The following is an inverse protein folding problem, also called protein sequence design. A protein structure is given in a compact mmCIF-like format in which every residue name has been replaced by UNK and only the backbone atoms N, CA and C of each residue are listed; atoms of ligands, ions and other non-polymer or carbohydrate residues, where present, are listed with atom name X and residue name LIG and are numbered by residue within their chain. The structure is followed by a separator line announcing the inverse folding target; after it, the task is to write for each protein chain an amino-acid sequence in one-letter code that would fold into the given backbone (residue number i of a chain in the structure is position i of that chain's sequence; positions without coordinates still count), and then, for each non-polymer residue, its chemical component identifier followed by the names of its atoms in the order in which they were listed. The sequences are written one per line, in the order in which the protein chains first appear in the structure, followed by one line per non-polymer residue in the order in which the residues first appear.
data_IF_893302549680
#
_entry.id   IF_893302549680
#
_cell.length_a   1.000
_cell.length_b   1.000
_cell.length_c   1.000
_cell.angle_alpha   90.00
_cell.angle_beta   90.00
_cell.angle_gamma   90.00
#
_symmetry.space_group_name_H-M   'P 1'
#
loop_
_entity.id
_entity.type
_entity.pdbx_description
1 polymer ?
#
# COMPACT_ATOMS: atom_id res chain seq x y z
N UNK A 1 12.11 19.81 16.40
CA UNK A 1 12.23 19.27 15.56
C UNK A 1 13.88 18.43 15.58
N UNK A 2 13.10 17.29 15.15
CA UNK A 2 14.58 16.35 14.84
C UNK A 2 16.06 16.75 14.41
N UNK A 3 16.67 16.89 15.21
CA UNK A 3 18.46 16.83 14.22
C UNK A 3 18.31 16.18 13.06
N UNK A 4 18.70 15.13 13.37
CA UNK A 4 18.71 13.94 12.33
C UNK A 4 17.96 12.95 12.15
N UNK A 5 17.51 12.38 10.79
CA UNK A 5 16.56 11.98 10.25
C UNK A 5 16.61 10.48 11.09
N UNK A 6 15.51 9.56 11.66
CA UNK A 6 15.69 8.08 12.02
C UNK A 6 16.05 7.34 11.60
N UNK A 7 17.30 6.02 12.27
CA UNK A 7 17.32 4.79 11.26
C UNK A 7 16.90 4.36 10.58
N UNK A 8 16.50 3.67 9.63
CA UNK A 8 15.67 2.85 9.29
C UNK A 8 16.24 1.55 10.02
N UNK A 9 15.28 0.66 10.34
CA UNK A 9 15.77 -0.34 11.32
C UNK A 9 15.15 -1.77 10.00
N UNK A 10 15.47 -2.24 10.10
CA UNK A 10 15.30 -3.92 9.22
C UNK A 10 14.80 -4.64 9.64
N UNK A 11 14.13 -5.18 9.12
CA UNK A 11 13.04 -6.45 9.19
C UNK A 11 13.21 -7.88 8.92
N UNK A 12 13.14 -9.21 10.32
CA UNK A 12 13.15 -10.10 9.26
C UNK A 12 12.17 -10.80 8.35
N UNK A 13 12.44 -11.78 7.66
CA UNK A 13 11.94 -12.72 6.89
C UNK A 13 10.40 -13.00 7.68
N UNK A 14 9.59 -12.79 6.98
CA UNK A 14 8.41 -13.87 7.24
C UNK A 14 8.73 -15.50 7.63
N UNK A 15 8.20 -15.89 8.78
CA UNK A 15 8.65 -17.43 8.98
C UNK A 15 7.96 -18.54 7.75
N UNK A 16 6.76 -18.51 7.35
CA UNK A 16 6.14 -18.81 6.38
C UNK A 16 6.33 -18.50 5.20
N UNK A 17 6.29 -17.44 4.58
CA UNK A 17 6.24 -16.44 3.24
C UNK A 17 7.81 -16.37 3.17
N UNK A 18 8.82 -16.14 4.11
CA UNK A 18 10.05 -15.97 3.29
C UNK A 18 10.38 -14.81 2.90
N UNK A 19 9.40 -13.76 3.50
CA UNK A 19 9.49 -12.48 2.95
C UNK A 19 9.46 -10.96 3.48
N UNK A 20 10.58 -10.52 3.49
CA UNK A 20 10.46 -9.27 4.53
C UNK A 20 9.22 -8.20 3.61
N UNK A 21 8.52 -8.18 2.76
CA UNK A 21 7.76 -7.81 2.07
C UNK A 21 6.23 -7.53 3.30
N UNK A 22 6.32 -9.34 3.55
CA UNK A 22 5.19 -9.97 4.04
C UNK A 22 5.02 -9.45 5.96
N UNK A 23 6.66 -9.53 5.91
CA UNK A 23 6.72 -9.16 7.76
C UNK A 23 6.32 -7.43 7.80
N UNK A 24 6.67 -6.38 6.89
CA UNK A 24 6.23 -4.76 6.93
C UNK A 24 4.74 -4.78 6.89
N UNK A 25 3.91 -6.20 5.60
CA UNK A 25 2.37 -6.00 5.82
C UNK A 25 1.82 -6.22 7.43
N UNK A 26 2.67 -7.40 7.46
CA UNK A 26 1.99 -7.62 8.80
C UNK A 26 1.89 -6.41 9.59
N UNK A 27 3.31 -6.07 9.94
CA UNK A 27 3.59 -4.77 10.59
C UNK A 27 2.56 -3.23 10.25
N UNK A 28 2.03 -2.97 9.95
CA UNK A 28 0.99 -2.72 9.01
C UNK A 28 -0.31 -3.00 9.68
N UNK A 29 -1.14 -3.90 9.19
CA UNK A 29 -1.89 -4.52 10.04
C UNK A 29 -1.73 -4.42 11.23
N UNK A 30 -1.08 -4.50 12.05
CA UNK A 30 -0.96 -4.43 13.33
C UNK A 30 -2.22 -3.60 14.29
N UNK A 31 -2.30 -3.34 15.05
CA UNK A 31 -3.00 -2.09 16.17
C UNK A 31 -2.51 -2.59 17.18
N UNK A 32 -1.78 -1.79 18.48
CA UNK A 32 -1.90 -1.81 19.65
C UNK A 32 -0.84 -3.00 20.14
N UNK A 33 0.18 -3.45 19.18
CA UNK A 33 1.41 -3.79 19.36
C UNK A 33 0.65 -5.67 19.16
N UNK A 34 -0.47 -5.94 18.46
CA UNK A 34 -1.03 -7.45 18.37
C UNK A 34 -0.88 -8.12 17.34
N UNK A 35 0.74 -8.35 17.33
CA UNK A 35 1.13 -8.85 15.81
C UNK A 35 0.64 -10.15 15.74
N UNK A 36 0.45 -10.95 17.01
CA UNK A 36 -0.31 -12.22 16.59
C UNK A 36 -1.40 -12.44 15.42
N UNK A 37 -2.17 -11.61 16.03
CA UNK A 37 -3.76 -11.19 15.64
C UNK A 37 -3.72 -10.81 14.08
N UNK A 38 -2.25 -10.21 13.79
CA UNK A 38 -2.20 -9.29 12.55
C UNK A 38 -1.63 -10.52 11.56
N UNK A 39 -0.74 -11.39 11.96
CA UNK A 39 0.28 -12.26 11.30
C UNK A 39 -1.29 -13.47 11.22
N UNK A 40 -2.60 -14.01 12.10
CA UNK A 40 -3.39 -14.47 11.32
C UNK A 40 -4.57 -13.95 10.48
N UNK A 41 -4.94 -12.37 10.74
CA UNK A 41 -5.33 -12.26 9.53
C UNK A 41 -4.61 -12.21 8.12
N UNK A 42 -3.44 -11.94 7.98
CA UNK A 42 -2.72 -12.39 7.01
C UNK A 42 -2.66 -13.82 6.44
N UNK A 43 -2.10 -14.36 7.09
CA UNK A 43 -2.18 -16.18 6.56
C UNK A 43 -3.15 -16.47 6.40
N UNK A 44 -4.29 -16.09 7.39
CA UNK A 44 -6.24 -16.70 6.44
C UNK A 44 -6.26 -16.03 5.53
N UNK A 45 -6.14 -14.33 5.23
CA UNK A 45 -6.74 -13.39 3.89
C UNK A 45 -5.52 -15.04 2.21
N UNK A 46 -4.47 -15.37 3.17
CA UNK A 46 -3.69 -15.93 2.23
C UNK A 46 -3.82 -17.03 1.74
N UNK A 47 -4.45 -17.74 2.23
CA UNK A 47 -5.14 -18.86 2.37
C UNK A 47 -6.54 -18.82 1.74
N UNK A 48 -7.33 -17.93 1.81
CA UNK A 48 -8.38 -17.62 0.80
C UNK A 48 -8.24 -17.24 -0.51
N UNK A 49 -7.12 -16.68 -0.53
CA UNK A 49 -6.86 -16.24 -1.70
C UNK A 49 -6.06 -17.56 -2.56
N UNK A 50 -5.91 -18.46 -1.96
CA UNK A 50 -5.47 -19.50 -2.85
C UNK A 50 -6.45 -20.66 -3.15
N UNK A 51 -7.74 -21.04 -1.95
CA UNK A 51 -8.98 -21.39 -2.06
C UNK A 51 -9.56 -20.33 -3.68
N UNK A 52 -9.46 -19.58 -3.90
CA UNK A 52 -10.96 -18.57 -4.84
C UNK A 52 -9.78 -18.52 -5.65
N UNK A 53 -8.43 -18.56 -6.03
CA UNK A 53 -7.95 -18.49 -6.93
C UNK A 53 -7.08 -19.23 -7.72
N UNK A 54 -7.32 -20.72 -7.00
CA UNK A 54 -5.87 -21.86 -7.09
C UNK A 54 -5.05 -21.29 -7.27
N UNK A 55 -4.31 -20.13 -7.69
CA UNK A 55 -2.65 -19.64 -7.69
C UNK A 55 -2.17 -19.44 -6.15
N UNK A 56 -0.50 -19.74 -6.43
CA UNK A 56 0.02 -19.20 -5.26
C UNK A 56 -0.35 -17.83 -4.85
N UNK A 57 -0.66 -17.62 -3.43
CA UNK A 57 -0.82 -16.32 -2.69
C UNK A 57 0.03 -14.79 -2.95
N UNK A 58 1.22 -15.17 -2.90
CA UNK A 58 2.52 -14.33 -3.19
C UNK A 58 2.66 -14.13 -4.49
N UNK A 59 2.02 -14.58 -5.45
CA UNK A 59 1.84 -14.36 -7.04
C UNK A 59 0.91 -13.30 -7.15
N UNK A 60 -0.23 -13.35 -6.52
CA UNK A 60 -1.55 -13.03 -6.76
C UNK A 60 -1.56 -11.57 -5.82
N UNK A 61 -0.63 -11.45 -4.81
CA UNK A 61 0.12 -10.32 -3.89
C UNK A 61 0.88 -9.57 -4.82
N UNK A 62 1.92 -9.87 -5.01
CA UNK A 62 2.35 -9.25 -6.28
C UNK A 62 2.12 -8.16 -7.44
N UNK A 63 1.38 -9.33 -7.95
CA UNK A 63 0.53 -8.58 -9.09
C UNK A 63 -0.76 -7.65 -8.43
N UNK A 64 -1.08 -7.57 -7.19
CA UNK A 64 -1.69 -7.21 -6.50
C UNK A 64 -1.16 -5.37 -6.72
N UNK A 65 0.10 -5.85 -5.66
CA UNK A 65 1.12 -4.60 -5.01
C UNK A 65 1.59 -4.03 -6.58
N UNK A 66 2.16 -4.45 -7.68
CA UNK A 66 2.47 -3.62 -8.74
C UNK A 66 1.12 -2.82 -9.29
N UNK A 67 -0.40 -3.32 -9.03
CA UNK A 67 -1.02 -2.30 -9.72
C UNK A 67 -1.51 -1.82 -8.86
N UNK A 68 -1.07 -1.09 -6.98
CA UNK A 68 -1.40 -0.49 -6.54
C UNK A 68 -0.40 0.79 -6.14
N UNK A 69 0.69 -0.01 -6.00
CA UNK A 69 1.68 0.97 -6.16
C UNK A 69 1.93 2.26 -7.01
N UNK A 70 1.80 3.28 -6.41
CA UNK A 70 2.20 5.11 -7.37
C UNK A 70 3.88 5.33 -8.08
N UNK A 71 3.41 5.42 -9.15
CA UNK A 71 4.76 6.39 -9.39
C UNK A 71 4.46 7.53 -9.40
N UNK A 72 3.77 8.35 -9.23
CA UNK A 72 3.56 9.92 -8.63
C UNK A 72 2.64 10.37 -7.92
N UNK A 73 3.29 11.38 -7.11
CA UNK A 73 1.85 11.96 -6.09
C UNK A 73 2.02 13.42 -5.94
N UNK A 74 1.16 13.91 -5.22
CA UNK A 74 1.15 15.75 -4.84
C UNK A 74 1.91 16.11 -3.39
N UNK A 75 2.81 16.69 -3.56
CA UNK A 75 3.01 17.80 -2.82
C UNK A 75 2.75 19.09 -2.82
N UNK A 76 2.55 19.47 -1.68
CA UNK A 76 1.88 20.65 -1.31
C UNK A 76 3.52 21.84 -1.52
N UNK A 77 3.75 22.75 -2.45
CA UNK A 77 4.81 23.44 -1.64
C UNK A 77 4.58 24.89 -1.91
N UNK A 78 4.74 26.13 -1.44
CA UNK A 78 4.34 27.72 -0.83
C UNK A 78 5.64 28.21 -1.99
N UNK A 79 5.68 28.82 -3.20
CA UNK A 79 6.03 29.68 -3.88
C UNK A 79 5.11 30.89 -3.85
N UNK A 80 6.04 31.84 -3.62
CA UNK A 80 5.96 33.52 -3.70
C UNK A 80 4.42 34.06 -2.99
N UNK A 81 3.97 33.48 -1.76
CA UNK A 81 3.16 33.24 -0.69
C UNK A 81 1.52 32.43 -1.42
N UNK A 82 1.90 31.31 -2.83
CA UNK A 82 0.49 30.62 -3.04
C UNK A 82 1.07 29.21 -2.90
N UNK A 83 0.27 28.55 -2.61
CA UNK A 83 0.46 27.13 -2.22
C UNK A 83 -0.21 26.22 -3.75
N UNK A 84 1.10 25.33 -4.39
CA UNK A 84 0.84 24.58 -5.36
C UNK A 84 1.27 23.33 -5.31
N UNK A 85 -0.14 22.44 -6.09
CA UNK A 85 0.40 21.03 -5.89
C UNK A 85 1.41 20.82 -6.87
N UNK A 86 2.31 19.65 -6.01
CA UNK A 86 3.12 19.67 -7.32
C UNK A 86 3.83 18.55 -7.53
N UNK A 87 3.69 17.70 -8.67
CA UNK A 87 4.21 16.43 -8.72
C UNK A 87 5.27 16.11 -8.59
N UNK A 88 5.55 14.85 -7.72
CA UNK A 88 6.70 14.33 -7.79
C UNK A 88 6.71 12.84 -7.91
N UNK A 89 7.85 12.14 -8.05
CA UNK A 89 8.21 10.98 -7.83
C UNK A 89 8.42 10.29 -6.85
N UNK A 90 7.97 8.96 -6.65
CA UNK A 90 7.44 7.99 -5.62
C UNK A 90 8.43 7.25 -5.36
N UNK A 91 9.77 7.34 -4.74
CA UNK A 91 10.68 6.08 -4.09
C UNK A 91 9.89 4.90 -4.07
N UNK A 92 10.62 4.12 -4.17
CA UNK A 92 10.31 2.23 -4.20
C UNK A 92 9.73 2.00 -2.72
N UNK A 93 10.67 2.45 -1.80
CA UNK A 93 9.79 2.71 -0.50
C UNK A 93 8.60 3.00 -0.27
N UNK A 94 8.35 4.52 -0.47
CA UNK A 94 7.34 5.17 -0.18
C UNK A 94 5.92 4.56 -0.76
N UNK A 95 6.45 3.69 -2.44
CA UNK A 95 5.74 3.40 -3.36
C UNK A 95 4.70 1.64 -2.21
N UNK A 96 5.86 1.51 -1.50
CA UNK A 96 5.40 0.20 -1.01
C UNK A 96 4.58 0.51 0.13
N UNK A 97 5.04 1.54 0.83
CA UNK A 97 4.64 1.99 2.23
C UNK A 97 2.94 2.82 2.23
N UNK A 98 2.64 3.33 1.15
CA UNK A 98 1.46 3.78 0.49
C UNK A 98 0.94 2.49 -0.22
N UNK A 99 1.06 1.85 -0.85
CA UNK A 99 0.43 0.83 -1.48
C UNK A 99 -0.04 -0.20 0.12
N UNK A 100 0.25 -0.45 0.84
CA UNK A 100 -0.21 -1.13 1.71
C UNK A 100 -0.86 -0.18 3.02
N UNK A 101 -1.00 1.05 3.11
CA UNK A 101 -2.02 1.82 3.47
C UNK A 101 -3.03 1.82 2.84
N UNK A 102 -2.81 1.97 1.51
CA UNK A 102 -4.53 2.08 0.46
C UNK A 102 -5.20 0.34 0.87
N UNK A 103 -4.32 -0.32 0.91
CA UNK A 103 -4.55 -1.79 1.14
C UNK A 103 -5.47 -1.94 2.11
N UNK A 104 -4.64 -1.90 3.16
CA UNK A 104 -5.21 -2.20 4.47
C UNK A 104 -6.53 -1.22 5.00
N UNK A 105 -6.50 -0.14 4.36
CA UNK A 105 -7.89 1.04 4.86
C UNK A 105 -8.63 0.64 3.86
N UNK A 106 -8.82 -0.05 2.27
CA UNK A 106 -10.08 -0.08 1.82
C UNK A 106 -10.13 -1.44 2.31
N UNK A 107 -9.71 -2.49 2.87
CA UNK A 107 -9.84 -3.81 3.43
C UNK A 107 -10.82 -3.39 4.04
N UNK A 108 -10.22 -2.25 5.34
CA UNK A 108 -11.27 -1.83 6.62
C UNK A 108 -12.61 -1.23 6.31
N UNK A 109 -12.64 -0.74 5.02
CA UNK A 109 -13.67 -0.49 4.83
C UNK A 109 -14.67 -1.43 3.88
N UNK A 110 -14.63 -2.62 3.61
CA UNK A 110 -15.24 -3.58 3.11
C UNK A 110 -16.18 -4.54 4.09
N UNK A 111 -17.52 -4.50 3.80
CA UNK A 111 -18.77 -5.26 4.24
C UNK A 111 -18.50 -6.88 4.38
N UNK A 112 -17.31 -7.42 4.61
CA UNK A 112 -17.00 -8.43 4.70
C UNK A 112 -17.68 -9.12 6.56
N UNK A 113 -17.42 -10.34 6.82
CA UNK A 113 -17.54 -10.84 7.88
C UNK A 113 -16.08 -11.07 8.80
N UNK A 114 -15.33 -10.41 8.22
CA UNK A 114 -13.74 -10.66 8.39
C UNK A 114 -12.88 -9.89 8.55
N UNK A 115 -11.93 -9.69 8.73
CA UNK A 115 -10.65 -8.67 8.03
C UNK A 115 -10.04 -9.24 7.21
N UNK A 116 -10.00 -10.41 7.20
CA UNK A 116 -8.79 -11.65 6.51
C UNK A 116 -9.99 -12.02 5.29
N UNK A 117 -11.31 -11.79 5.40
CA UNK A 117 -11.82 -12.41 4.16
C UNK A 117 -11.52 -10.66 3.37
N UNK A 118 -11.70 -9.75 3.87
CA UNK A 118 -11.87 -8.30 3.12
C UNK A 118 -10.85 -8.27 2.75
N UNK A 119 -9.39 -8.67 3.56
CA UNK A 119 -7.84 -8.21 3.57
C UNK A 119 -7.78 -8.83 1.57
N UNK A 120 -8.22 -10.49 1.62
CA UNK A 120 -8.41 -11.75 0.58
C UNK A 120 -8.73 -10.87 -0.72
N UNK A 121 -10.31 -10.44 -0.53
CA UNK A 121 -10.99 -9.67 -1.36
C UNK A 121 -9.83 -8.74 -1.88
N UNK A 122 -10.00 -7.83 -1.08
CA UNK A 122 -9.46 -6.42 -2.09
C UNK A 122 -8.19 -6.84 -2.60
N UNK A 123 -7.19 -7.67 -1.85
CA UNK A 123 -5.93 -8.00 -3.12
C UNK A 123 -6.04 -8.77 -4.10
N UNK A 124 -7.44 -9.67 -4.23
CA UNK A 124 -7.95 -10.15 -5.67
C UNK A 124 -8.41 -9.51 -6.94
N UNK A 125 -8.98 -8.30 -6.16
CA UNK A 125 -9.61 -6.90 -6.84
C UNK A 125 -8.53 -6.62 -7.35
N UNK A 126 -7.42 -6.21 -6.51
CA UNK A 126 -6.76 -5.32 -7.04
C UNK A 126 -5.32 -6.46 -8.06
N UNK A 127 -5.40 -7.46 -8.14
CA UNK A 127 -4.29 -8.46 -9.07
C UNK A 127 -5.16 -8.35 -10.34
N UNK A 128 -6.73 -8.10 -10.15
CA UNK A 128 -7.06 -7.93 -11.27
C UNK A 128 -7.17 -6.50 -11.85
N UNK A 129 -6.66 -5.75 -11.04
CA UNK A 129 -6.72 -3.81 -11.92
C UNK A 129 -7.84 -3.31 -11.27
N UNK A 130 -8.70 -3.91 -10.22
CA UNK A 130 -10.01 -3.26 -9.49
C UNK A 130 -10.23 -2.89 -8.28
N UNK A 131 -11.30 -2.40 -8.24
CA UNK A 131 -10.84 -2.00 -6.53
C UNK A 131 -10.55 -0.95 -5.98
N UNK A 132 -11.09 -0.47 -4.51
CA UNK A 132 -10.83 0.67 -4.03
C UNK A 132 -9.46 1.18 -3.94
N UNK A 133 -8.27 0.07 -3.85
CA UNK A 133 -6.86 0.36 -3.47
C UNK A 133 -6.33 0.83 -5.24
N UNK A 134 -6.76 0.06 -6.18
CA UNK A 134 -6.43 0.56 -7.37
C UNK A 134 -6.81 2.02 -7.79
N UNK A 135 -8.48 2.23 -7.47
CA UNK A 135 -9.22 3.30 -7.82
C UNK A 135 -8.06 4.38 -7.56
N UNK A 136 -7.86 4.80 -6.00
CA UNK A 136 -7.13 5.73 -5.30
C UNK A 136 -5.35 5.78 -5.87
N UNK A 137 -4.91 4.79 -6.43
CA UNK A 137 -3.90 5.12 -7.28
C UNK A 137 -4.17 5.17 -8.27
N UNK A 138 -5.17 5.46 -9.20
CA UNK A 138 -5.96 6.23 -10.29
C UNK A 138 -5.86 7.60 -10.25
N UNK A 139 -6.68 7.84 -9.27
CA UNK A 139 -6.61 9.14 -8.47
C UNK A 139 -5.78 10.01 -8.36
N UNK A 140 -4.77 9.14 -7.39
CA UNK A 140 -3.48 10.01 -7.19
C UNK A 140 -2.69 10.52 -8.72
N UNK A 141 -2.82 9.61 -10.04
CA UNK A 141 -2.19 9.80 -11.05
C UNK A 141 -2.67 10.74 -11.63
N UNK A 142 -4.18 11.38 -11.38
CA UNK A 142 -4.95 12.13 -12.13
C UNK A 142 -4.66 13.50 -11.83
N UNK A 143 -4.65 13.30 -10.12
CA UNK A 143 -4.17 14.21 -9.81
C UNK A 143 -3.21 15.22 -10.19
N UNK A 144 -1.89 14.31 -9.87
CA UNK A 144 -0.09 14.59 -10.63
C UNK A 144 -0.57 15.03 -12.66
N UNK A 145 -1.00 14.32 -13.14
CA UNK A 145 -1.41 14.61 -14.28
C UNK A 145 -2.28 16.14 -14.42
N UNK A 146 -3.52 16.37 -13.62
CA UNK A 146 -3.94 17.86 -13.54
C UNK A 146 -2.84 18.99 -13.29
N UNK A 147 -1.70 18.71 -12.32
CA UNK A 147 -1.06 19.61 -11.97
C UNK A 147 0.62 19.75 -11.99
N UNK A 148 0.15 19.13 -13.67
CA UNK A 148 1.39 18.88 -14.18
C UNK A 148 2.62 20.21 -14.73
N UNK A 149 1.79 21.31 -15.06
CA UNK A 149 1.91 22.58 -15.04
C UNK A 149 2.73 23.22 -13.73
N UNK A 150 2.64 22.67 -12.97
CA UNK A 150 3.52 23.32 -11.86
C UNK A 150 4.80 22.09 -11.69
N UNK A 151 5.40 21.00 -12.67
CA UNK A 151 6.30 19.83 -12.16
C UNK A 151 7.53 20.80 -12.40
N UNK A 152 7.98 22.03 -12.59
CA UNK A 152 8.97 22.84 -12.20
C UNK A 152 8.76 23.33 -11.33
N UNK A 153 8.21 23.18 -10.03
CA UNK A 153 8.65 23.80 -8.95
C UNK A 153 8.81 22.61 -7.76
N UNK A 154 9.09 21.26 -8.34
CA UNK A 154 10.11 20.65 -7.48
C UNK A 154 10.97 20.94 -7.28
N UNK A 155 11.49 20.33 -5.84
CA UNK A 155 12.45 20.61 -5.27
C UNK A 155 13.40 19.45 -4.68
#
# INVERSE_FOLDING_TARGET
MRKRQAVKRDVLPDPIYKSKVVTKLINQIMNDGKKGTAQKILYGAFDMIKEKTNEEPMVVFEKAMNNIKPALEVKSRRVGGANYQVPVEVKPERAQALAFRWLINYARLRNGHSMAENLANEIIDASNGVGASVKKKDDTHKMAEANKAFAHYRW
#
